data_IF_747264671068
#
_entry.id   IF_747264671068
#
_cell.length_a   1.000
_cell.length_b   1.000
_cell.length_c   1.000
_cell.angle_alpha   90.00
_cell.angle_beta   90.00
_cell.angle_gamma   90.00
#
_symmetry.space_group_name_H-M   'P 1'
#
loop_
_entity.id
_entity.type
_entity.pdbx_description
1 polymer ?
#
# COMPACT_ATOMS: atom_id res chain seq x y z
N UNK A 1 11.76 -31.57 -23.94
CA UNK A 1 10.25 -30.62 -23.51
C UNK A 1 10.65 -31.75 -21.34
N UNK A 2 10.93 -32.76 -21.60
CA UNK A 2 11.08 -33.51 -20.17
C UNK A 2 11.63 -32.87 -19.05
N UNK A 3 13.23 -32.84 -19.54
CA UNK A 3 13.59 -32.02 -18.90
C UNK A 3 13.27 -30.68 -18.27
N UNK A 4 12.69 -29.84 -18.90
CA UNK A 4 12.37 -28.11 -18.65
C UNK A 4 10.99 -28.75 -17.65
N UNK A 5 10.14 -29.78 -17.58
CA UNK A 5 9.16 -30.03 -17.09
C UNK A 5 9.18 -30.48 -15.86
N UNK A 6 10.64 -31.51 -15.77
CA UNK A 6 11.22 -31.86 -14.36
C UNK A 6 11.56 -30.82 -13.68
N UNK A 7 12.62 -30.04 -14.31
CA UNK A 7 13.18 -28.54 -13.29
C UNK A 7 12.13 -27.64 -13.26
N UNK A 8 10.90 -27.47 -13.77
CA UNK A 8 10.15 -26.68 -13.51
C UNK A 8 9.19 -27.41 -12.42
N UNK A 9 8.94 -28.83 -12.05
CA UNK A 9 8.32 -29.48 -11.40
C UNK A 9 9.28 -29.42 -9.50
N UNK A 10 10.86 -29.11 -10.19
CA UNK A 10 12.06 -29.67 -9.01
C UNK A 10 11.39 -27.65 -8.28
N UNK A 11 11.56 -27.19 -8.88
CA UNK A 11 11.33 -25.15 -8.54
C UNK A 11 9.77 -25.34 -7.70
N UNK A 12 8.78 -26.13 -8.42
CA UNK A 12 7.08 -25.76 -7.50
C UNK A 12 7.10 -26.57 -6.49
N UNK A 13 8.04 -27.27 -6.28
CA UNK A 13 8.30 -28.45 -4.91
C UNK A 13 8.93 -27.31 -4.17
N UNK A 14 10.01 -26.29 -4.09
CA UNK A 14 10.69 -25.56 -3.58
C UNK A 14 9.91 -25.14 -2.17
N UNK A 15 10.50 -25.48 -1.25
CA UNK A 15 9.67 -24.73 0.18
C UNK A 15 9.38 -23.27 -0.26
N UNK A 16 10.15 -22.31 -0.72
CA UNK A 16 10.54 -20.80 -0.45
C UNK A 16 9.57 -20.53 -2.02
N UNK A 17 9.61 -21.59 -2.58
CA UNK A 17 8.55 -21.01 -4.20
C UNK A 17 6.86 -21.43 -3.50
N UNK A 18 6.91 -21.90 -2.65
CA UNK A 18 5.14 -22.58 -2.28
C UNK A 18 5.20 -20.89 -1.43
N UNK A 19 5.85 -21.00 -0.30
CA UNK A 19 5.43 -19.84 0.41
C UNK A 19 5.48 -18.38 -0.08
N UNK A 20 6.03 -18.21 -1.19
CA UNK A 20 6.13 -16.97 -2.14
C UNK A 20 4.67 -17.13 -2.64
N UNK A 21 3.99 -17.93 -3.42
CA UNK A 21 2.77 -17.89 -3.67
C UNK A 21 1.98 -17.92 -3.21
N UNK A 22 2.19 -17.91 -1.55
CA UNK A 22 1.05 -18.10 -0.65
C UNK A 22 0.63 -16.56 -0.45
N UNK A 23 1.77 -15.86 -0.28
CA UNK A 23 1.84 -14.61 -0.10
C UNK A 23 1.27 -13.76 -1.42
N UNK A 24 2.22 -13.95 -2.34
CA UNK A 24 1.65 -13.05 -4.02
C UNK A 24 0.14 -13.22 -3.78
N UNK A 25 -0.35 -14.40 -3.54
CA UNK A 25 -1.82 -14.64 -4.31
C UNK A 25 -2.69 -14.08 -3.08
N UNK A 26 -2.33 -14.08 -1.82
CA UNK A 26 -2.86 -13.57 -0.56
C UNK A 26 -2.60 -12.25 -0.82
N UNK A 27 -1.57 -11.43 -1.14
CA UNK A 27 -1.40 -9.82 -1.44
C UNK A 27 -2.14 -9.25 -2.86
N UNK A 28 -2.42 -10.36 -4.13
CA UNK A 28 -3.17 -10.41 -4.65
C UNK A 28 -4.59 -10.13 -4.65
N UNK A 29 -5.25 -11.29 -3.70
CA UNK A 29 -6.72 -10.98 -3.42
C UNK A 29 -7.12 -9.57 -2.66
N UNK A 30 -6.25 -9.68 -2.30
CA UNK A 30 -6.61 -8.27 -0.54
C UNK A 30 -6.80 -7.19 -1.33
N UNK A 31 -5.80 -6.84 -2.51
CA UNK A 31 -5.48 -5.29 -2.86
C UNK A 31 -6.76 -5.79 -4.22
N UNK A 32 -7.04 -6.62 -4.85
CA UNK A 32 -8.11 -6.91 -5.93
C UNK A 32 -9.19 -6.74 -5.33
N UNK A 33 -9.67 -6.73 -3.97
CA UNK A 33 -11.16 -6.31 -3.53
C UNK A 33 -11.58 -5.14 -3.42
N UNK A 34 -10.73 -4.06 -3.18
CA UNK A 34 -11.00 -2.72 -3.61
C UNK A 34 -11.91 -2.73 -4.68
N UNK A 35 -11.34 -3.25 -5.73
CA UNK A 35 -11.78 -3.24 -7.55
C UNK A 35 -12.81 -3.79 -7.85
N UNK A 36 -13.32 -5.16 -6.70
CA UNK A 36 -14.34 -5.82 -7.00
C UNK A 36 -15.84 -5.23 -5.90
N UNK A 37 -15.24 -4.31 -5.51
CA UNK A 37 -16.28 -3.42 -4.12
C UNK A 37 -16.63 -2.30 -5.15
N UNK A 38 -15.75 -1.88 -6.09
CA UNK A 38 -16.55 -0.67 -7.07
C UNK A 38 -17.57 -0.77 -7.73
N UNK A 39 -18.20 -1.69 -8.04
CA UNK A 39 -19.50 -1.57 -8.71
C UNK A 39 -20.40 -1.10 -7.42
N UNK A 40 -20.61 -1.78 -6.29
CA UNK A 40 -21.13 -1.69 -4.86
C UNK A 40 -21.24 -0.40 -4.72
N UNK A 41 -19.92 0.71 -4.42
CA UNK A 41 -19.52 1.77 -4.28
C UNK A 41 -20.32 2.65 -5.15
N UNK A 42 -20.33 2.31 -6.35
CA UNK A 42 -20.86 3.32 -7.38
C UNK A 42 -22.54 3.05 -7.28
N UNK A 43 -22.91 2.25 -6.97
CA UNK A 43 -24.44 2.07 -7.02
C UNK A 43 -24.67 2.42 -5.88
N UNK A 44 -24.35 2.38 -4.59
CA UNK A 44 -24.71 2.81 -3.22
C UNK A 44 -24.17 4.50 -2.50
N UNK A 45 -23.31 4.65 -3.37
CA UNK A 45 -22.76 5.86 -2.85
C UNK A 45 -22.40 6.90 -3.86
N UNK A 46 -22.95 8.31 -3.64
CA UNK A 46 -22.74 9.14 -4.31
C UNK A 46 -21.65 9.89 -4.26
N UNK A 47 -20.85 10.51 -5.83
CA UNK A 47 -19.70 10.91 -5.94
C UNK A 47 -19.10 11.81 -4.59
N UNK A 48 -20.20 12.94 -4.21
CA UNK A 48 -19.48 14.00 -2.84
C UNK A 48 -19.20 12.86 -1.90
N UNK A 49 -20.24 11.96 -1.46
CA UNK A 49 -20.06 11.15 -0.28
C UNK A 49 -18.50 10.27 -0.46
N UNK A 50 -18.12 9.87 -1.58
CA UNK A 50 -17.39 8.77 -2.29
C UNK A 50 -15.94 10.21 -1.62
N UNK A 51 -15.64 11.31 -2.18
CA UNK A 51 -14.85 12.44 -1.89
C UNK A 51 -14.94 12.23 -0.40
N UNK A 52 -15.76 12.21 0.64
CA UNK A 52 -15.57 12.21 1.81
C UNK A 52 -14.89 11.14 2.56
N UNK A 53 -15.09 10.29 2.08
CA UNK A 53 -14.16 8.99 2.31
C UNK A 53 -12.82 8.99 1.84
N UNK A 54 -12.77 9.36 0.63
CA UNK A 54 -11.20 10.08 0.12
C UNK A 54 -10.40 10.40 1.37
N UNK A 55 -10.95 11.65 1.96
CA UNK A 55 -10.47 12.54 2.64
C UNK A 55 -9.81 12.38 3.70
N UNK A 56 -10.99 11.02 4.16
CA UNK A 56 -10.49 10.18 5.24
C UNK A 56 -9.51 9.52 5.17
N UNK A 57 -9.31 8.91 4.08
CA UNK A 57 -8.15 8.08 3.42
C UNK A 57 -6.75 8.77 3.77
N UNK A 58 -6.90 9.84 2.93
CA UNK A 58 -5.81 10.92 3.06
C UNK A 58 -5.13 11.28 4.65
N UNK A 59 -5.96 11.78 5.47
CA UNK A 59 -5.76 12.19 7.12
C UNK A 59 -5.82 11.03 7.46
N UNK A 60 -6.26 9.44 7.60
CA UNK A 60 -5.67 8.35 7.73
C UNK A 60 -4.00 7.66 7.37
N UNK A 61 -3.75 8.35 6.03
CA UNK A 61 -2.22 7.35 5.52
C UNK A 61 -1.62 8.64 6.18
N UNK A 62 -1.46 10.17 6.63
CA UNK A 62 -0.73 10.88 7.41
C UNK A 62 -0.79 10.28 8.74
N UNK A 63 -2.16 10.16 9.31
CA UNK A 63 -1.68 9.67 11.00
C UNK A 63 -1.22 8.53 11.03
N UNK A 64 -1.32 7.64 10.34
CA UNK A 64 -0.42 6.07 9.86
C UNK A 64 1.21 6.16 9.92
N UNK A 65 1.22 6.66 9.39
CA UNK A 65 3.24 7.59 8.85
C UNK A 65 3.34 8.06 10.24
N UNK A 66 2.96 8.95 10.73
CA UNK A 66 3.22 10.29 11.93
C UNK A 66 2.87 9.03 13.42
N UNK A 67 2.02 7.89 13.63
CA UNK A 67 2.34 7.02 14.17
C UNK A 67 3.21 6.20 14.49
N UNK A 68 3.82 6.05 13.37
CA UNK A 68 5.16 4.87 13.40
C UNK A 68 5.00 3.66 12.56
N UNK A 69 4.84 3.97 11.58
CA UNK A 69 5.11 3.19 10.69
C UNK A 69 6.40 2.84 10.39
N UNK A 70 7.01 3.88 10.14
CA UNK A 70 8.36 3.68 10.23
C UNK A 70 9.21 2.70 11.53
N UNK A 71 8.74 2.96 12.20
CA UNK A 71 9.09 2.32 13.57
C UNK A 71 8.98 1.04 13.15
N UNK A 72 7.07 0.64 12.79
CA UNK A 72 6.63 -0.92 12.86
C UNK A 72 7.99 -1.66 11.64
N UNK A 73 7.81 -0.62 10.59
CA UNK A 73 9.18 -1.50 9.58
C UNK A 73 10.07 -1.82 9.79
N UNK A 74 10.58 -1.60 10.98
CA UNK A 74 11.99 -1.50 11.40
C UNK A 74 12.02 -3.20 12.11
N UNK A 75 11.17 -3.29 12.41
CA UNK A 75 10.93 -5.15 13.04
C UNK A 75 11.82 -6.22 12.63
N UNK A 76 11.86 -5.99 11.20
CA UNK A 76 12.59 -7.13 10.60
C UNK A 76 13.98 -7.10 10.88
N UNK A 77 14.44 -5.78 10.83
CA UNK A 77 16.07 -5.60 10.93
C UNK A 77 16.72 -6.07 12.15
N UNK A 78 15.76 -6.57 13.29
CA UNK A 78 15.99 -6.44 14.75
C UNK A 78 15.52 -8.01 14.82
N UNK A 79 14.71 -8.44 14.14
CA UNK A 79 14.43 -9.66 14.19
C UNK A 79 15.47 -10.95 14.31
N UNK A 80 16.04 -10.78 13.75
CA UNK A 80 17.28 -12.24 13.27
C UNK A 80 18.56 -12.10 14.22
N UNK A 81 18.49 -10.82 15.00
CA UNK A 81 19.75 -10.75 15.67
C UNK A 81 19.55 -10.65 17.01
N UNK A 82 18.39 -11.40 17.36
CA UNK A 82 17.65 -11.19 19.29
C UNK A 82 16.63 -12.52 19.15
N UNK A 83 17.23 -12.82 20.64
CA UNK A 83 16.43 -14.18 20.98
C UNK A 83 14.68 -13.73 21.16
N UNK A 84 14.16 -14.93 21.28
CA UNK A 84 12.65 -14.64 21.19
C UNK A 84 12.11 -13.59 22.28
N UNK A 85 12.71 -14.11 23.52
CA UNK A 85 12.34 -12.95 24.76
C UNK A 85 12.73 -11.31 24.41
N UNK A 86 13.93 -11.01 23.73
CA UNK A 86 14.52 -9.83 22.91
C UNK A 86 13.00 -9.54 22.13
N UNK A 87 13.07 -10.00 21.71
CA UNK A 87 11.96 -9.82 20.21
C UNK A 87 10.89 -9.68 20.56
N UNK A 88 10.10 -10.22 21.68
CA UNK A 88 9.03 -9.71 22.75
C UNK A 88 8.65 -8.45 23.70
N UNK A 89 9.71 -8.37 24.12
CA UNK A 89 10.18 -6.67 24.67
C UNK A 89 10.59 -5.55 23.65
N UNK A 90 10.83 -5.80 22.39
CA UNK A 90 10.94 -4.85 21.08
C UNK A 90 9.80 -5.20 20.50
N UNK A 91 9.15 -5.95 20.22
CA UNK A 91 7.52 -5.95 19.88
C UNK A 91 6.16 -5.11 20.83
N UNK A 92 6.54 -5.39 22.17
CA UNK A 92 5.66 -4.69 23.79
C UNK A 92 5.74 -2.98 23.34
N UNK A 93 7.67 -2.90 23.50
CA UNK A 93 7.94 -1.50 23.47
C UNK A 93 7.51 -0.58 22.82
N UNK A 94 7.63 -1.24 21.44
CA UNK A 94 6.92 -0.67 20.04
C UNK A 94 5.57 -0.47 19.50
N UNK A 95 4.91 -1.16 20.12
CA UNK A 95 3.52 -1.39 20.27
C UNK A 95 2.99 -0.39 21.26
N UNK A 96 3.65 -0.41 22.05
CA UNK A 96 3.66 1.00 23.50
C UNK A 96 3.99 2.53 22.57
N UNK A 97 4.78 2.39 22.09
CA UNK A 97 5.28 3.67 21.45
C UNK A 97 4.15 4.21 20.09
N UNK A 98 3.82 3.16 19.34
CA UNK A 98 2.77 3.77 18.14
C UNK A 98 1.46 3.92 19.25
N UNK A 99 1.01 3.53 20.59
CA UNK A 99 -0.16 3.94 21.62
C UNK A 99 0.25 5.25 21.64
N UNK A 100 0.89 5.47 22.33
CA UNK A 100 1.74 6.90 22.65
C UNK A 100 1.27 8.21 22.06
N UNK A 101 1.92 7.69 20.49
CA UNK A 101 2.23 8.77 19.70
C UNK A 101 0.51 8.67 18.68
N UNK A 102 -0.41 7.96 19.09
CA UNK A 102 -1.21 8.05 18.52
C UNK A 102 -2.49 8.47 19.13
N UNK A 103 -2.32 8.44 20.62
CA UNK A 103 -2.78 9.28 21.71
C UNK A 103 -2.27 10.75 21.59
N UNK A 104 -0.86 11.35 21.34
CA UNK A 104 -0.79 12.62 21.34
C UNK A 104 -1.72 12.88 19.50
N UNK A 105 -1.43 12.30 19.08
CA UNK A 105 -2.40 12.92 17.94
C UNK A 105 -3.44 13.04 17.62
N UNK A 106 -4.26 12.30 18.46
CA UNK A 106 -5.72 12.64 19.34
C UNK A 106 -5.81 13.97 19.88
N UNK A 107 -4.98 13.85 20.55
CA UNK A 107 -5.21 15.24 21.02
C UNK A 107 -4.75 16.32 20.09
N UNK A 108 -3.94 16.25 19.32
CA UNK A 108 -3.90 17.21 18.42
C UNK A 108 -5.05 17.25 17.66
N UNK A 109 -5.51 16.31 16.92
CA UNK A 109 -6.71 16.41 16.21
C UNK A 109 -7.97 16.66 16.69
N UNK A 110 -7.65 16.96 18.13
CA UNK A 110 -8.89 17.87 19.10
C UNK A 110 -9.06 19.09 18.93
N UNK A 111 -7.53 19.72 18.92
CA UNK A 111 -7.22 20.77 18.81
C UNK A 111 -7.29 21.71 17.85
N UNK A 112 -7.00 21.21 16.98
CA UNK A 112 -6.68 21.15 14.96
C UNK A 112 -8.06 21.12 14.43
N UNK A 113 -9.09 20.67 14.98
CA UNK A 113 -10.41 19.98 14.15
C UNK A 113 -11.14 21.15 13.38
N UNK A 114 -11.19 22.31 13.68
CA UNK A 114 -12.06 23.18 12.53
C UNK A 114 -11.06 23.28 11.81
N UNK A 115 -9.31 23.22 11.62
CA UNK A 115 -8.61 23.61 10.62
C UNK A 115 -8.47 22.57 9.50
N UNK A 116 -8.46 20.95 10.37
CA UNK A 116 -8.43 20.02 9.19
C UNK A 116 -10.32 19.69 8.84
N UNK A 117 -11.23 20.31 9.35
CA UNK A 117 -12.35 20.06 8.71
C UNK A 117 -12.71 21.28 7.48
N UNK A 118 -11.80 22.27 7.70
CA UNK A 118 -12.09 23.01 6.56
C UNK A 118 -11.55 22.93 5.02
N UNK A 119 -10.32 21.84 5.15
CA UNK A 119 -9.77 21.94 4.00
C UNK A 119 -10.34 20.48 3.41
N UNK A 120 -10.87 19.25 4.46
CA UNK A 120 -10.90 17.95 4.58
C UNK A 120 -12.30 17.29 4.51
N UNK A 121 -13.60 18.40 4.89
CA UNK A 121 -14.88 18.16 5.51
C UNK A 121 -15.29 17.04 5.53
N UNK A 122 -14.48 16.58 6.92
CA UNK A 122 -14.65 15.54 7.49
C UNK A 122 -14.81 16.41 9.49
N UNK A 123 -15.75 16.08 9.70
CA UNK A 123 -16.15 16.30 11.12
C UNK A 123 -15.11 15.09 12.11
N UNK A 124 -15.60 16.15 13.42
CA UNK A 124 -14.23 15.38 14.26
C UNK A 124 -14.22 13.93 15.04
N UNK A 125 -15.46 13.15 14.55
CA UNK A 125 -15.79 11.84 15.09
C UNK A 125 -15.21 10.94 13.68
N UNK A 126 -15.43 11.21 12.74
CA UNK A 126 -14.70 10.82 11.75
C UNK A 126 -13.20 10.75 11.50
N UNK A 127 -12.36 11.97 12.19
CA UNK A 127 -10.97 12.44 12.39
C UNK A 127 -10.59 11.92 13.26
N UNK A 128 -10.94 11.62 14.62
CA UNK A 128 -10.91 10.23 15.71
C UNK A 128 -10.90 8.66 15.05
N UNK A 129 -12.24 8.18 14.26
CA UNK A 129 -11.90 7.49 13.38
C UNK A 129 -10.31 6.92 12.74
N UNK A 130 -9.88 8.04 12.44
CA UNK A 130 -8.67 7.78 11.38
C UNK A 130 -7.46 7.58 12.78
N UNK A 131 -7.86 7.74 13.62
CA UNK A 131 -6.68 8.04 15.24
C UNK A 131 -6.33 5.91 15.07
N UNK A 132 -7.94 5.93 15.58
CA UNK A 132 -8.14 4.50 16.01
C UNK A 132 -8.25 3.49 14.90
N UNK A 133 -8.00 3.86 13.51
CA UNK A 133 -7.87 2.87 12.56
C UNK A 133 -6.27 2.89 12.98
N UNK A 134 -5.69 3.60 12.55
CA UNK A 134 -4.37 3.67 12.59
C UNK A 134 -3.51 3.30 13.72
N UNK A 135 -4.00 3.20 14.65
CA UNK A 135 -3.54 2.50 15.99
C UNK A 135 -3.75 0.94 15.79
N UNK A 136 -4.64 0.58 15.32
CA UNK A 136 -5.33 -0.71 14.74
C UNK A 136 -4.50 -1.36 13.69
N UNK A 137 -4.32 -0.91 12.45
CA UNK A 137 -3.56 -1.21 11.18
C UNK A 137 -2.52 -1.23 11.59
N UNK A 138 -1.78 -0.43 12.20
CA UNK A 138 -0.22 -0.22 13.40
C UNK A 138 0.13 -2.32 13.52
N UNK A 139 -0.73 -2.05 14.86
CA UNK A 139 -0.90 -3.54 15.65
C UNK A 139 -1.15 -4.75 15.07
N UNK A 140 -2.11 -4.67 13.84
CA UNK A 140 -2.16 -5.79 13.07
C UNK A 140 -0.79 -6.15 11.78
N UNK A 141 -0.52 -5.09 11.03
CA UNK A 141 1.12 -4.72 10.90
C UNK A 141 1.97 -5.73 11.44
N UNK A 142 2.42 -5.68 12.64
CA UNK A 142 3.36 -6.22 13.29
C UNK A 142 2.96 -7.75 13.51
N UNK A 143 1.77 -8.04 13.62
CA UNK A 143 1.94 -9.41 13.79
C UNK A 143 2.06 -10.19 12.42
N UNK A 144 1.22 -9.44 10.73
CA UNK A 144 2.02 -9.53 9.68
C UNK A 144 3.41 -9.64 9.78
N UNK A 145 4.19 -9.05 10.08
CA UNK A 145 5.50 -8.93 9.86
C UNK A 145 6.25 -10.08 10.58
N UNK A 146 5.78 -10.21 12.08
CA UNK A 146 5.86 -11.82 12.46
C UNK A 146 5.70 -12.81 11.79
N UNK A 147 4.90 -13.38 10.90
CA UNK A 147 4.35 -14.14 10.43
C UNK A 147 5.23 -14.39 9.39
N UNK A 148 5.89 -12.84 8.63
CA UNK A 148 6.48 -13.14 7.46
C UNK A 148 7.77 -13.92 8.12
N UNK A 149 8.29 -13.20 8.83
CA UNK A 149 9.94 -13.52 9.73
C UNK A 149 9.73 -14.89 9.93
N UNK A 150 8.85 -15.25 10.75
CA UNK A 150 8.62 -17.13 11.03
C UNK A 150 7.91 -17.74 9.81
N UNK A 151 8.16 -17.52 8.52
CA UNK A 151 7.85 -18.43 7.35
C UNK A 151 6.43 -19.18 7.79
N UNK A 152 5.63 -18.14 7.87
CA UNK A 152 4.11 -18.60 8.22
C UNK A 152 3.26 -18.13 7.46
N UNK A 153 3.09 -18.54 5.89
CA UNK A 153 2.34 -17.77 5.03
C UNK A 153 1.03 -18.14 5.32
N UNK A 154 0.75 -19.64 6.25
CA UNK A 154 -0.65 -20.22 5.99
C UNK A 154 -1.67 -19.27 7.15
N UNK A 155 -0.97 -18.68 8.01
CA UNK A 155 -1.56 -18.21 8.96
C UNK A 155 -1.73 -16.25 8.80
N UNK A 156 -0.34 -15.84 8.26
CA UNK A 156 -0.56 -14.75 7.40
C UNK A 156 -1.96 -15.01 6.39
N UNK A 157 -1.87 -15.45 5.40
CA UNK A 157 -3.07 -15.26 4.57
C UNK A 157 -4.37 -15.70 5.18
N UNK A 158 -4.80 -16.29 6.21
CA UNK A 158 -6.29 -16.38 6.83
C UNK A 158 -6.52 -14.87 7.56
N UNK A 159 -5.65 -14.28 8.28
CA UNK A 159 -6.18 -13.36 8.86
C UNK A 159 -6.29 -11.78 7.69
N UNK A 160 -5.24 -12.24 6.90
CA UNK A 160 -5.58 -11.26 6.30
C UNK A 160 -7.21 -11.74 5.11
N UNK A 161 -6.73 -12.73 4.73
CA UNK A 161 -8.54 -13.10 3.86
C UNK A 161 -9.62 -13.05 5.01
N UNK A 162 -9.44 -13.46 5.62
CA UNK A 162 -10.59 -12.96 7.29
C UNK A 162 -11.02 -11.26 7.43
N UNK A 163 -9.50 -10.52 7.78
CA UNK A 163 -9.91 -9.12 7.51
C UNK A 163 -10.76 -8.64 6.48
N UNK A 164 -10.30 -8.73 5.39
CA UNK A 164 -11.35 -8.90 3.80
C UNK A 164 -12.45 -8.97 3.73
N UNK A 165 -12.89 -10.37 4.40
CA UNK A 165 -14.36 -11.08 4.41
C UNK A 165 -15.18 -9.91 5.52
N UNK A 166 -14.53 -10.02 6.35
CA UNK A 166 -14.93 -9.08 7.37
C UNK A 166 -15.25 -7.60 6.72
N UNK A 167 -14.34 -6.77 6.13
CA UNK A 167 -14.58 -5.63 5.76
C UNK A 167 -15.69 -5.98 4.74
N UNK A 168 -15.82 -6.35 4.04
CA UNK A 168 -16.98 -6.62 2.78
C UNK A 168 -18.24 -7.00 3.37
N UNK A 169 -17.87 -7.69 3.97
CA UNK A 169 -19.36 -8.30 5.27
C UNK A 169 -20.34 -7.24 5.53
N UNK A 170 -19.54 -6.79 6.50
CA UNK A 170 -19.58 -4.95 7.07
C UNK A 170 -20.21 -4.10 5.77
N UNK A 171 -19.35 -4.11 4.85
CA UNK A 171 -19.58 -2.86 3.30
C UNK A 171 -21.28 -2.99 3.12
N UNK A 172 -21.20 -4.32 2.78
CA UNK A 172 -23.10 -5.20 2.31
C UNK A 172 -23.63 -4.62 3.77
N UNK A 173 -23.60 -5.01 4.62
CA UNK A 173 -24.89 -4.44 5.72
C UNK A 173 -24.81 -3.18 5.85
N UNK A 174 -23.59 -2.12 6.24
CA UNK A 174 -24.12 -0.52 6.24
C UNK A 174 -24.32 0.17 5.28
N UNK A 175 -23.71 -0.63 4.06
CA UNK A 175 -23.95 0.69 2.90
C UNK A 175 -24.99 0.32 2.20
N UNK A 176 -24.89 -0.64 1.77
CA UNK A 176 -26.22 -1.71 1.28
C UNK A 176 -27.44 -2.34 2.14
N UNK A 177 -27.04 -2.57 3.55
CA UNK A 177 -28.67 -2.59 3.97
C UNK A 177 -28.85 -1.57 4.84
N UNK A 178 -28.10 -0.27 5.33
CA UNK A 178 -28.47 0.45 6.20
C UNK A 178 -28.36 1.91 5.36
N UNK A 179 -28.11 1.76 4.13
CA UNK A 179 -28.03 3.07 3.08
C UNK A 179 -26.93 4.22 3.81
N UNK A 180 -25.72 3.73 4.21
CA UNK A 180 -25.14 4.71 5.17
C UNK A 180 -23.62 4.80 4.12
N UNK A 181 -23.91 5.61 3.25
CA UNK A 181 -22.86 5.83 2.31
C UNK A 181 -21.67 6.31 2.49
N UNK A 182 -20.95 7.38 2.51
CA UNK A 182 -19.44 7.11 2.93
C UNK A 182 -19.64 6.84 4.65
N UNK A 183 -20.20 7.06 5.32
CA UNK A 183 -20.04 6.50 7.15
C UNK A 183 -20.54 5.55 7.09
N UNK A 184 -20.97 4.54 6.11
CA UNK A 184 -21.29 3.12 6.49
C UNK A 184 -19.61 2.28 5.62
N UNK A 185 -19.07 2.79 4.45
CA UNK A 185 -17.87 2.37 4.16
C UNK A 185 -16.80 2.88 5.23
N UNK A 186 -16.62 3.86 5.36
CA UNK A 186 -15.77 4.81 7.25
C UNK A 186 -15.82 3.36 7.88
N UNK A 187 -17.04 3.28 8.51
CA UNK A 187 -17.51 2.32 9.12
C UNK A 187 -17.05 0.63 9.28
N UNK A 188 -17.41 0.63 8.26
CA UNK A 188 -17.26 -1.04 7.70
C UNK A 188 -15.34 -1.34 7.43
N UNK A 189 -14.77 -0.29 7.11
CA UNK A 189 -13.31 -0.97 7.41
C UNK A 189 -12.62 -0.21 8.98
N UNK A 190 -13.24 0.55 9.61
CA UNK A 190 -12.73 0.99 11.29
C UNK A 190 -13.24 -0.23 11.85
N UNK A 191 -14.36 -0.69 11.95
CA UNK A 191 -14.64 -2.02 12.80
C UNK A 191 -14.65 -3.22 12.16
N UNK A 192 -14.01 -3.59 11.05
CA UNK A 192 -13.27 -4.51 10.33
C UNK A 192 -12.30 -4.89 11.16
N UNK A 193 -11.02 -3.54 10.85
CA UNK A 193 -9.79 -3.81 11.31
C UNK A 193 -9.63 -3.27 12.76
N UNK A 194 -10.46 -3.42 13.46
CA UNK A 194 -10.46 -3.18 15.10
C UNK A 194 -11.16 -4.28 15.77
N UNK A 195 -11.66 -5.18 15.09
CA UNK A 195 -11.79 -6.69 15.15
C UNK A 195 -10.57 -7.30 15.32
N UNK A 196 -10.40 -7.45 14.23
CA UNK A 196 -9.25 -7.57 13.81
C UNK A 196 -7.78 -7.57 14.22
N UNK A 197 -7.76 -6.20 14.80
CA UNK A 197 -6.56 -5.94 15.99
C UNK A 197 -7.12 -6.35 16.74
N UNK A 198 -8.30 -7.02 17.87
CA UNK A 198 -7.97 -7.40 19.46
C UNK A 198 -7.50 -9.00 18.78
N UNK A 199 -8.03 -9.86 17.52
CA UNK A 199 -7.57 -11.10 17.14
C UNK A 199 -5.95 -11.20 17.09
N UNK A 200 -5.37 -9.79 16.41
CA UNK A 200 -4.40 -9.70 16.04
C UNK A 200 -3.08 -9.87 17.35
N UNK A 201 -3.61 -8.96 18.21
CA UNK A 201 -3.12 -8.81 19.94
C UNK A 201 -3.12 -9.95 20.81
N UNK A 202 -4.38 -10.81 20.89
CA UNK A 202 -4.41 -12.08 21.36
C UNK A 202 -3.67 -13.28 21.15
N UNK A 203 -3.34 -13.00 19.51
CA UNK A 203 -2.19 -14.03 19.25
C UNK A 203 -0.59 -13.64 19.46
N UNK A 204 -0.60 -12.27 19.10
CA UNK A 204 0.52 -11.68 19.95
C UNK A 204 0.46 -12.46 20.94
N UNK A 205 0.14 -11.95 22.02
CA UNK A 205 0.12 -12.28 23.48
C UNK A 205 -0.05 -14.03 23.61
N UNK A 206 -0.76 -14.75 23.01
CA UNK A 206 -0.48 -16.25 22.99
C UNK A 206 0.33 -16.92 22.72
N UNK A 207 1.30 -16.63 21.75
CA UNK A 207 2.37 -16.78 20.73
C UNK A 207 4.03 -16.11 21.83
N UNK A 208 3.34 -15.42 23.03
CA UNK A 208 4.29 -14.63 23.70
C UNK A 208 5.42 -13.74 23.11
N UNK A 209 5.14 -13.04 22.64
CA UNK A 209 5.54 -11.31 21.92
C UNK A 209 5.09 -10.21 22.72
N UNK A 210 3.97 -10.61 23.72
CA UNK A 210 3.95 -9.68 24.67
C UNK A 210 3.84 -9.75 26.02
N UNK A 211 5.21 -8.50 26.52
CA UNK A 211 5.82 -8.48 27.57
C UNK A 211 5.66 -7.30 28.12
N UNK A 212 5.21 -7.19 29.48
CA UNK A 212 4.91 -5.68 29.83
C UNK A 212 5.91 -5.60 30.76
N UNK A 213 7.20 -5.20 30.13
CA UNK A 213 8.42 -4.38 29.99
C UNK A 213 8.88 -3.31 29.42
N UNK A 214 8.82 -2.42 29.90
CA UNK A 214 9.04 -0.85 29.38
C UNK A 214 10.12 -0.69 29.12
N UNK A 215 11.46 -0.33 28.28
CA UNK A 215 12.50 -0.13 28.24
C UNK A 215 12.85 0.72 27.08
N UNK A 216 13.50 1.79 28.08
CA UNK A 216 13.28 2.86 27.21
C UNK A 216 14.82 2.93 26.15
N UNK A 217 15.98 2.22 26.44
CA UNK A 217 16.65 1.88 25.47
C UNK A 217 16.63 1.72 24.04
N UNK A 218 15.11 0.52 24.40
CA UNK A 218 14.47 -0.53 23.07
C UNK A 218 13.76 0.97 22.64
N UNK A 219 13.37 1.68 22.87
CA UNK A 219 12.40 2.81 22.88
C UNK A 219 13.38 4.11 21.67
N UNK A 220 14.61 4.47 22.18
CA UNK A 220 15.51 5.08 22.01
C UNK A 220 15.59 4.62 20.45
N UNK A 221 16.32 3.42 20.12
CA UNK A 221 16.75 2.41 19.49
C UNK A 221 15.72 1.93 18.27
N UNK A 222 14.45 2.02 18.68
CA UNK A 222 13.25 2.55 17.79
C UNK A 222 12.85 3.53 16.72
N UNK A 223 13.19 4.67 17.61
CA UNK A 223 12.75 5.86 17.88
C UNK A 223 13.99 6.13 16.63
N UNK A 224 15.22 6.25 16.99
CA UNK A 224 16.57 6.65 16.01
C UNK A 224 16.48 5.60 14.89
N UNK A 225 15.78 4.49 14.32
CA UNK A 225 15.49 4.37 13.35
C UNK A 225 14.17 4.97 12.58
N UNK A 226 13.62 4.95 13.39
CA UNK A 226 12.37 5.29 12.71
C UNK A 226 12.12 7.04 12.20
N UNK A 227 12.95 7.76 13.08
CA UNK A 227 12.62 9.07 12.78
C UNK A 227 13.20 9.78 11.58
N UNK A 228 14.54 9.35 11.79
CA UNK A 228 14.75 9.94 10.42
C UNK A 228 14.27 9.67 9.09
N UNK A 229 13.50 8.83 9.23
CA UNK A 229 12.88 8.09 7.54
C UNK A 229 11.73 9.53 7.69
N UNK A 230 11.00 9.45 8.66
CA UNK A 230 9.47 10.50 8.60
C UNK A 230 9.81 11.50 6.97
N UNK A 231 10.77 12.38 7.27
CA UNK A 231 10.74 13.12 5.89
C UNK A 231 10.97 12.62 4.28
N UNK A 232 10.95 11.43 4.15
CA UNK A 232 11.48 10.24 3.31
C UNK A 232 9.75 10.36 2.99
N UNK A 233 8.79 9.78 4.10
CA UNK A 233 7.64 9.13 3.78
C UNK A 233 6.91 10.09 3.66
N UNK A 234 7.18 10.83 4.54
CA UNK A 234 6.40 12.24 3.74
C UNK A 234 6.45 12.95 3.07
N UNK A 235 7.36 13.03 1.95
CA UNK A 235 7.46 13.02 0.65
C UNK A 235 6.33 12.14 -0.27
N UNK A 236 6.55 11.21 -0.10
CA UNK A 236 5.51 10.17 -0.48
C UNK A 236 3.88 10.05 -0.80
N UNK A 237 3.48 10.82 0.70
CA UNK A 237 2.30 11.28 0.97
C UNK A 237 2.11 12.19 0.43
N UNK A 238 2.61 13.04 0.63
CA UNK A 238 2.84 14.77 -0.31
C UNK A 238 2.50 14.29 -1.62
N UNK A 239 3.02 13.70 -2.38
CA UNK A 239 2.60 13.23 -3.71
C UNK A 239 1.62 12.26 -3.96
N UNK A 240 0.81 11.42 -2.88
CA UNK A 240 -0.28 10.99 -3.18
C UNK A 240 -1.52 11.07 -2.60
N UNK A 241 -1.56 12.41 -1.85
CA UNK A 241 -2.71 12.90 -1.08
C UNK A 241 -3.15 14.25 -1.28
N UNK A 242 -1.89 15.39 -1.17
CA UNK A 242 -2.17 16.21 -1.78
C UNK A 242 -3.01 16.84 -3.01
N UNK A 243 -2.90 15.88 -3.69
CA UNK A 243 -3.99 16.03 -5.24
C UNK A 243 -5.19 15.93 -4.65
N UNK A 244 -5.78 15.00 -4.01
CA UNK A 244 -7.65 14.88 -3.15
C UNK A 244 -7.65 15.80 -2.84
N UNK A 245 -6.68 17.29 -1.65
CA UNK A 245 -7.18 17.81 -0.85
C UNK A 245 -7.32 19.13 -1.55
N UNK A 246 -6.36 19.19 -2.89
CA UNK A 246 -6.52 20.38 -3.88
C UNK A 246 -7.85 20.32 -4.54
N UNK A 247 -7.94 18.97 -4.86
CA UNK A 247 -9.03 18.93 -5.76
C UNK A 247 -10.80 19.01 -4.82
N UNK A 248 -10.57 18.82 -3.70
CA UNK A 248 -11.38 19.05 -2.20
C UNK A 248 -11.89 20.44 -2.32
N UNK A 249 -10.58 21.08 -1.93
CA UNK A 249 -10.92 22.80 -1.48
C UNK A 249 -10.98 23.75 -2.66
N UNK A 250 -11.05 23.49 -3.82
CA UNK A 250 -11.31 24.00 -5.16
C UNK A 250 -11.85 23.50 -6.30
N UNK A 251 -12.38 22.32 -6.26
CA UNK A 251 -13.47 21.49 -7.54
C UNK A 251 -14.46 20.99 -6.52
N UNK A 252 -14.59 20.75 -5.46
CA UNK A 252 -15.53 20.00 -4.25
C UNK A 252 -15.30 18.56 -3.92
N UNK A 253 -16.03 18.31 -3.19
CA UNK A 253 -16.34 17.09 -3.13
C UNK A 253 -16.87 15.93 -4.20
N UNK A 254 -17.40 16.27 -4.87
CA UNK A 254 -18.10 15.06 -5.83
C UNK A 254 -16.35 14.89 -6.72
N UNK A 255 -16.20 16.39 -7.57
CA UNK A 255 -14.76 15.86 -8.47
C UNK A 255 -13.84 14.89 -7.51
N UNK A 256 -13.79 15.50 -6.51
CA UNK A 256 -12.63 14.02 -5.96
C UNK A 256 -13.18 12.65 -5.90
N UNK A 257 -14.28 12.48 -5.23
CA UNK A 257 -14.98 11.21 -4.98
C UNK A 257 -15.08 10.98 -6.51
N UNK A 258 -15.40 11.46 -8.08
CA UNK A 258 -15.53 10.98 -9.41
C UNK A 258 -13.56 10.56 -9.37
N UNK A 259 -12.78 11.50 -8.85
CA UNK A 259 -10.64 11.27 -9.13
C UNK A 259 -10.32 9.83 -8.70
N UNK A 260 -10.76 9.98 -6.87
CA UNK A 260 -11.21 9.05 -6.14
C UNK A 260 -11.10 7.55 -6.86
N UNK A 261 -12.38 7.37 -7.73
CA UNK A 261 -12.92 6.36 -8.03
C UNK A 261 -11.85 6.00 -9.46
N UNK A 262 -11.49 7.13 -10.09
CA UNK A 262 -10.46 7.04 -11.26
C UNK A 262 -9.17 5.95 -10.61
N UNK A 263 -8.77 7.04 -9.57
CA UNK A 263 -7.64 6.36 -8.70
C UNK A 263 -7.80 4.82 -8.60
N UNK A 264 -8.72 4.40 -8.09
CA UNK A 264 -9.20 2.64 -7.64
C UNK A 264 -8.65 1.75 -9.44
N UNK A 265 -8.92 2.57 -10.54
CA UNK A 265 -8.73 1.90 -11.92
C UNK A 265 -6.88 1.54 -11.70
N UNK A 266 -6.06 2.94 -11.66
CA UNK A 266 -4.83 3.53 -11.52
C UNK A 266 -4.03 1.96 -10.61
N UNK A 267 -4.57 1.58 -9.16
CA UNK A 267 -4.26 0.69 -8.75
C UNK A 267 -4.00 -0.39 -9.07
N UNK A 268 -5.22 -0.83 -9.53
CA UNK A 268 -5.18 -2.33 -10.63
C UNK A 268 -3.91 -2.36 -11.84
N UNK A 269 -3.87 -0.85 -12.23
CA UNK A 269 -3.01 -0.92 -13.45
C UNK A 269 -1.85 -1.21 -12.57
N UNK A 270 -1.18 -0.35 -11.65
CA UNK A 270 -0.09 -0.50 -10.73
C UNK A 270 0.42 -1.81 -9.85
N UNK A 271 -0.65 -3.30 -10.26
CA UNK A 271 -0.18 -4.66 -9.91
C UNK A 271 0.39 -5.43 -10.74
N UNK A 272 0.49 -4.40 -12.01
CA UNK A 272 0.67 -5.13 -13.53
C UNK A 272 2.30 -4.60 -13.57
N UNK A 273 2.35 -3.91 -13.44
CA UNK A 273 3.96 -2.82 -13.00
C UNK A 273 4.96 -3.58 -12.04
N UNK A 274 4.13 -4.03 -11.24
CA UNK A 274 4.72 -4.90 -10.11
C UNK A 274 5.02 -6.29 -10.68
N UNK A 275 4.42 -6.83 -11.18
CA UNK A 275 4.66 -7.89 -11.56
C UNK A 275 5.77 -8.21 -12.86
N UNK A 276 5.86 -6.47 -13.63
CA UNK A 276 6.86 -6.83 -14.33
C UNK A 276 7.76 -6.60 -13.91
N UNK A 277 8.34 -5.23 -12.79
CA UNK A 277 9.15 -5.01 -11.81
C UNK A 277 9.86 -6.61 -11.21
N UNK A 278 9.37 -7.43 -10.98
CA UNK A 278 9.31 -8.65 -10.04
C UNK A 278 10.18 -9.49 -11.09
N UNK A 279 10.38 -9.32 -12.45
CA UNK A 279 10.25 -10.26 -13.67
C UNK A 279 11.94 -9.59 -14.13
N UNK A 280 11.77 -8.72 -14.58
CA UNK A 280 12.82 -8.05 -14.92
C UNK A 280 14.03 -7.52 -14.18
N UNK A 281 13.83 -6.67 -12.89
CA UNK A 281 15.11 -6.69 -11.89
C UNK A 281 15.99 -7.57 -11.85
N UNK A 282 15.82 -8.79 -11.02
CA UNK A 282 16.26 -10.02 -11.12
C UNK A 282 17.04 -10.57 -12.15
N UNK A 283 16.33 -10.29 -13.14
CA UNK A 283 17.14 -10.68 -14.94
C UNK A 283 18.17 -9.77 -15.24
N UNK A 284 17.99 -8.24 -15.23
CA UNK A 284 19.14 -7.55 -14.83
C UNK A 284 20.21 -7.41 -14.04
N UNK A 285 19.34 -7.71 -12.87
CA UNK A 285 20.82 -7.91 -12.01
C UNK A 285 21.98 -8.71 -12.21
N UNK A 286 21.49 -10.47 -12.55
CA UNK A 286 21.89 -11.34 -13.15
C UNK A 286 22.89 -11.26 -14.24
N UNK A 287 22.68 -10.60 -14.98
CA UNK A 287 23.04 -10.28 -16.61
C UNK A 287 24.17 -9.43 -15.83
N UNK A 288 23.81 -7.92 -15.42
CA UNK A 288 24.80 -6.96 -15.18
C UNK A 288 26.32 -7.96 -14.23
N UNK A 289 25.50 -8.68 -12.98
CA UNK A 289 26.49 -9.75 -12.17
C UNK A 289 27.83 -10.50 -13.05
N UNK A 290 26.95 -11.13 -13.94
CA UNK A 290 27.67 -11.63 -15.01
C UNK A 290 28.63 -10.91 -16.19
N UNK A 291 28.74 -9.66 -16.40
CA UNK A 291 29.07 -9.17 -17.41
C UNK A 291 30.43 -9.06 -17.27
N UNK A 292 31.38 -9.03 -18.74
CA UNK A 292 32.74 -9.73 -18.76
C UNK A 292 33.30 -8.16 -19.89
N UNK A 293 34.48 -8.11 -19.96
CA UNK A 293 35.06 -7.26 -21.18
C UNK A 293 34.32 -7.83 -22.80
N UNK A 294 34.54 -8.91 -22.49
CA UNK A 294 34.41 -9.61 -23.73
C UNK A 294 32.84 -10.22 -23.88
N UNK A 295 31.73 -9.68 -23.35
CA UNK A 295 30.31 -10.23 -23.45
C UNK A 295 29.66 -8.89 -23.36
N UNK A 296 30.23 -7.78 -23.03
CA UNK A 296 29.68 -6.67 -22.72
C UNK A 296 28.85 -6.06 -23.67
N UNK A 297 29.44 -6.31 -24.55
CA UNK A 297 28.11 -5.75 -25.79
C UNK A 297 26.71 -6.35 -25.98
N UNK A 298 26.95 -7.67 -25.66
CA UNK A 298 25.88 -8.48 -26.44
C UNK A 298 25.33 -8.47 -24.82
N UNK A 299 25.71 -8.32 -23.92
CA UNK A 299 24.75 -8.63 -22.62
C UNK A 299 23.87 -7.24 -22.79
N UNK A 300 24.56 -5.92 -23.21
CA UNK A 300 24.00 -4.61 -23.22
C UNK A 300 23.06 -4.71 -23.92
N UNK A 301 23.30 -5.17 -25.58
CA UNK A 301 22.34 -5.15 -26.32
C UNK A 301 20.95 -6.12 -26.17
N UNK A 302 21.28 -7.03 -25.26
CA UNK A 302 20.06 -8.04 -25.05
C UNK A 302 19.08 -7.19 -24.42
N UNK A 303 19.68 -6.69 -22.97
CA UNK A 303 19.19 -5.74 -22.10
C UNK A 303 18.11 -4.80 -22.62
N UNK A 304 18.86 -4.39 -23.28
CA UNK A 304 17.93 -2.81 -24.43
C UNK A 304 17.47 -3.41 -25.06
N UNK A 305 17.17 -4.76 -25.70
CA UNK A 305 16.34 -5.04 -26.49
C UNK A 305 15.31 -5.61 -25.61
N UNK A 306 15.47 -6.37 -24.24
CA UNK A 306 14.39 -6.61 -23.34
C UNK A 306 13.94 -5.47 -22.71
N UNK A 307 14.30 -4.52 -22.54
CA UNK A 307 13.73 -2.86 -21.91
C UNK A 307 12.81 -2.27 -23.36
N UNK A 308 12.97 -2.62 -24.75
CA UNK A 308 11.85 -1.93 -26.09
C UNK A 308 10.77 -2.82 -25.78
N UNK A 309 11.27 -4.61 -25.49
CA UNK A 309 10.28 -5.48 -25.82
C UNK A 309 9.42 -5.57 -24.48
N UNK A 310 9.98 -5.05 -23.66
CA UNK A 310 8.63 -5.04 -21.99
C UNK A 310 7.82 -3.41 -22.30
N UNK A 311 8.75 -2.36 -22.42
CA UNK A 311 8.04 -1.09 -23.32
C UNK A 311 7.00 -1.10 -23.79
N UNK A 312 7.27 -1.38 -24.97
CA UNK A 312 6.35 -2.10 -25.66
C UNK A 312 5.14 -2.94 -25.51
N UNK A 313 5.21 -3.60 -24.79
CA UNK A 313 4.24 -4.26 -23.81
C UNK A 313 3.76 -3.49 -22.78
N UNK A 314 3.84 -2.87 -22.17
CA UNK A 314 3.43 -2.08 -21.51
C UNK A 314 2.40 -1.03 -21.75
N UNK A 315 2.80 -0.40 -23.15
CA UNK A 315 2.40 0.38 -24.09
C UNK A 315 0.71 -0.12 -24.37
N UNK A 316 1.49 -1.05 -25.08
CA UNK A 316 0.17 -2.43 -25.15
C UNK A 316 -1.32 -2.83 -24.44
N UNK A 317 -0.66 -2.99 -22.93
CA UNK A 317 -1.22 -3.30 -21.50
C UNK A 317 -1.95 -1.66 -21.56
N UNK A 318 -1.54 -0.99 -21.38
CA UNK A 318 -1.96 1.22 -21.19
C UNK A 318 -3.20 0.67 -22.04
N UNK A 319 -3.14 0.65 -23.04
CA UNK A 319 -4.39 0.58 -24.54
C UNK A 319 -5.44 -0.20 -23.74
N UNK A 320 -4.84 -1.13 -23.72
CA UNK A 320 -5.94 -2.25 -23.07
C UNK A 320 -6.45 -2.38 -21.79
N UNK A 321 -6.21 -1.64 -20.79
CA UNK A 321 -6.34 -1.23 -19.66
C UNK A 321 -7.88 0.00 -19.76
N UNK A 322 -6.75 1.00 -20.68
CA UNK A 322 -8.44 2.08 -20.61
C UNK A 322 -9.34 1.49 -21.44
N UNK A 323 -9.32 0.62 -22.73
CA UNK A 323 -10.48 0.54 -23.24
C UNK A 323 -11.38 -0.68 -22.43
N UNK A 324 -11.21 -1.65 -21.02
CA UNK A 324 -11.51 -2.18 -20.28
C UNK A 324 -11.96 -1.52 -19.61
N UNK A 325 -11.21 -0.49 -18.69
CA UNK A 325 -11.69 1.01 -17.89
C UNK A 325 -12.84 1.71 -18.41
N UNK A 326 -13.26 1.51 -20.00
CA UNK A 326 -13.99 2.38 -20.49
C UNK A 326 -15.64 1.51 -20.73
N UNK A 327 -15.16 0.38 -20.51
CA UNK A 327 -16.15 -0.98 -20.43
C UNK A 327 -16.52 -0.83 -19.14
N UNK A 328 -16.22 -1.07 -17.92
CA UNK A 328 -16.57 -0.89 -16.66
C UNK A 328 -17.14 0.16 -16.59
N UNK A 329 -16.75 1.43 -16.56
CA UNK A 329 -17.45 2.44 -16.20
C UNK A 329 -18.57 2.76 -16.95
N UNK A 330 -18.92 2.38 -18.30
CA UNK A 330 -20.42 2.66 -19.15
C UNK A 330 -21.56 1.69 -18.93
N UNK A 331 -20.55 0.30 -18.23
CA UNK A 331 -21.36 -0.96 -18.50
C UNK A 331 -22.01 -1.64 -17.16
N UNK A 332 -20.77 -1.26 -16.16
CA UNK A 332 -20.95 -1.76 -15.12
C UNK A 332 -20.61 -1.11 -13.40
N UNK A 333 -20.44 0.65 -14.06
CA UNK A 333 -20.51 1.69 -12.77
C UNK A 333 -21.88 2.07 -12.84
N UNK A 334 -22.47 2.64 -11.95
CA UNK A 334 -23.85 3.88 -12.07
C UNK A 334 -23.56 5.30 -12.87
N UNK A 335 -24.11 5.49 -13.73
CA UNK A 335 -24.13 6.77 -14.31
C UNK A 335 -23.70 7.96 -13.69
N UNK A 336 -24.08 8.04 -12.48
CA UNK A 336 -23.34 8.78 -11.44
C UNK A 336 -21.81 9.15 -11.87
N UNK A 337 -20.88 8.18 -11.96
CA UNK A 337 -19.61 8.10 -12.08
C UNK A 337 -18.79 7.73 -13.66
N UNK A 338 -20.16 8.08 -14.09
CA UNK A 338 -19.15 8.05 -15.98
C UNK A 338 -18.52 9.43 -16.27
N UNK A 339 -18.95 10.08 -15.63
CA UNK A 339 -17.61 11.33 -15.69
C UNK A 339 -16.11 10.84 -15.11
N UNK A 340 -16.01 9.83 -14.32
CA UNK A 340 -15.03 9.57 -13.67
C UNK A 340 -13.73 9.06 -14.97
N UNK A 341 -14.52 8.72 -15.79
CA UNK A 341 -13.73 8.13 -17.22
C UNK A 341 -12.43 9.11 -17.34
N UNK A 342 -13.23 10.55 -17.61
CA UNK A 342 -11.95 11.91 -18.12
C UNK A 342 -10.57 11.98 -17.36
N UNK A 343 -10.56 11.06 -16.15
CA UNK A 343 -9.37 11.24 -15.35
C UNK A 343 -8.39 9.90 -15.68
N UNK A 344 -9.14 8.54 -16.04
CA UNK A 344 -8.54 7.52 -16.01
C UNK A 344 -7.54 7.12 -17.15
N UNK A 345 -7.69 7.81 -18.32
CA UNK A 345 -6.60 7.66 -19.44
C UNK A 345 -5.00 8.38 -19.23
N UNK A 346 -5.93 9.62 -17.97
CA UNK A 346 -4.53 10.52 -17.63
C UNK A 346 -3.50 9.66 -16.15
N UNK A 347 -4.42 8.84 -15.68
CA UNK A 347 -3.88 7.85 -14.72
C UNK A 347 -3.18 7.26 -14.84
N UNK A 348 -3.67 6.08 -15.71
CA UNK A 348 -2.72 5.31 -16.56
C UNK A 348 -1.80 5.82 -17.33
N UNK A 349 -2.03 6.66 -17.75
CA UNK A 349 -0.67 6.89 -18.47
C UNK A 349 0.51 7.71 -17.66
N UNK A 350 -0.25 8.03 -16.75
CA UNK A 350 0.99 8.64 -15.96
C UNK A 350 1.89 7.20 -15.22
N UNK A 351 0.86 6.50 -14.76
CA UNK A 351 1.65 5.36 -14.58
C UNK A 351 2.33 4.22 -15.48
N UNK A 352 1.68 4.55 -16.84
CA UNK A 352 2.88 4.06 -17.81
C UNK A 352 4.05 4.43 -18.01
N UNK A 353 4.21 5.93 -17.88
CA UNK A 353 5.53 6.71 -17.88
C UNK A 353 6.46 6.40 -16.49
N UNK A 354 5.92 5.85 -15.46
CA UNK A 354 6.19 5.60 -14.32
C UNK A 354 6.84 4.27 -14.68
N UNK A 355 6.22 3.03 -15.11
CA UNK A 355 6.86 2.04 -15.74
C UNK A 355 7.79 2.17 -16.45
N UNK A 356 8.25 2.86 -17.26
CA UNK A 356 9.27 3.25 -18.69
C UNK A 356 10.34 3.64 -17.56
N UNK A 357 10.18 4.63 -16.43
CA UNK A 357 11.40 5.24 -15.35
C UNK A 357 11.84 3.45 -14.25
N UNK A 358 11.00 3.04 -14.09
CA UNK A 358 11.41 1.52 -13.24
C UNK A 358 12.18 0.64 -14.07
N UNK A 359 11.84 0.69 -15.35
CA UNK A 359 12.37 -0.01 -16.12
C UNK A 359 14.40 0.75 -16.43
N UNK A 360 14.63 1.88 -16.57
CA UNK A 360 15.78 2.83 -16.34
C UNK A 360 16.26 2.85 -15.14
N UNK A 361 15.43 3.23 -14.10
CA UNK A 361 15.93 3.68 -12.87
C UNK A 361 17.00 2.28 -12.11
N UNK A 362 16.98 0.99 -12.28
CA UNK A 362 17.24 -0.63 -11.69
C UNK A 362 18.47 -0.02 -12.02
N UNK A 363 18.91 -0.30 -13.31
CA UNK A 363 20.59 0.31 -14.11
C UNK A 363 21.77 0.87 -12.90
N UNK A 364 21.37 2.47 -12.72
CA UNK A 364 22.37 3.10 -12.14
C UNK A 364 22.16 2.54 -10.85
N UNK A 365 20.85 2.16 -9.83
CA UNK A 365 20.90 1.12 -8.85
C UNK A 365 21.99 -0.32 -8.68
N UNK A 366 22.34 -0.93 -9.54
CA UNK A 366 23.00 -2.02 -9.68
C UNK A 366 24.29 -1.85 -10.07
N UNK A 367 24.71 -0.66 -10.77
CA UNK A 367 26.16 -0.07 -10.96
C UNK A 367 26.58 0.95 -9.73
N UNK A 368 25.74 1.06 -8.96
CA UNK A 368 25.85 2.03 -7.76
C UNK A 368 26.38 3.24 -7.90
N UNK A 369 25.40 3.62 -9.32
CA UNK A 369 25.84 5.03 -9.58
C UNK A 369 24.31 6.29 -9.14
N UNK A 370 24.24 6.29 -7.52
CA UNK A 370 22.98 6.67 -7.02
C UNK A 370 22.98 8.22 -6.89
N UNK A 371 23.88 8.79 -6.86
CA UNK A 371 23.91 10.31 -6.63
C UNK A 371 23.10 11.15 -7.63
N UNK A 372 23.67 10.95 -9.19
CA UNK A 372 22.59 11.56 -10.23
C UNK A 372 21.01 11.41 -10.48
N UNK A 373 20.86 10.18 -9.45
CA UNK A 373 19.51 9.64 -9.72
C UNK A 373 18.90 10.79 -8.16
N UNK A 374 19.21 10.46 -7.40
CA UNK A 374 18.87 11.19 -6.31
C UNK A 374 18.17 12.65 -6.57
N UNK A 375 19.57 13.50 -7.52
CA UNK A 375 19.05 14.94 -7.65
C UNK A 375 17.93 14.92 -8.88
N UNK A 376 17.49 13.71 -9.61
CA UNK A 376 16.99 14.18 -10.74
C UNK A 376 15.62 13.70 -10.33
N UNK A 377 15.51 12.65 -9.56
CA UNK A 377 14.34 12.39 -8.39
C UNK A 377 13.88 13.96 -7.50
N UNK A 378 14.76 13.92 -6.74
CA UNK A 378 14.30 15.08 -5.78
C UNK A 378 13.81 16.46 -6.78
N UNK A 379 14.35 16.97 -8.36
CA UNK A 379 14.07 18.19 -9.23
C UNK A 379 12.75 17.64 -9.21
N UNK A 380 12.79 16.53 -9.97
CA UNK A 380 11.28 15.74 -10.13
C UNK A 380 9.84 16.31 -9.57
N UNK A 381 10.13 15.79 -8.05
CA UNK A 381 9.24 16.32 -6.77
C UNK A 381 9.18 17.54 -6.82
N UNK A 382 10.43 18.39 -6.88
CA UNK A 382 9.56 19.77 -6.64
C UNK A 382 9.02 20.71 -7.75
N UNK A 383 9.47 19.81 -9.07
CA UNK A 383 7.88 20.55 -10.14
C UNK A 383 6.87 20.56 -9.88
N UNK A 384 6.92 19.24 -9.27
CA UNK A 384 5.52 18.73 -8.41
C UNK A 384 4.34 19.30 -7.82
N UNK A 385 4.84 20.18 -6.76
CA UNK A 385 4.43 20.92 -6.06
C UNK A 385 4.42 22.40 -6.38
#
# INVERSE_FOLDING_TARGET
MYILRDRIKGYLQHPIFKRTIIYTITDGITKSISFIVLPIVSYFIVPSELGIAANFDVLQNIIILLAGQAIVSSLPYFYYERTKEEVAILVSNLLLLVLLVNIILAIIIVFCTNIIEGYLHIGLSLQLLTVLSSLCMLANNVNFILYKMEDNPINFAKLQIGQVILYVSLLAILVIGYEQQAVGKILSYVVAISIMSFIHLYLLYKRGYLIFKVDINVQKTLCKFGIPLLPHSLSFWIKSGMDKIILTTYCGLSVNGLYSMALSFGAVYALFNTSFSNVYVPELQKRLAKMTPENEYEEKKFLVKLSYKLGSAVCVLCLIVIILCWIMVHYVLSEQYASSFQYIPWIILSSTIYSFYGLVIQYPYTVKKTFGLGLVTFLGSAFQL
#
